data_IF_772593961149
#
_entry.id   IF_772593961149
#
_cell.length_a   1.000
_cell.length_b   1.000
_cell.length_c   1.000
_cell.angle_alpha   90.00
_cell.angle_beta   90.00
_cell.angle_gamma   90.00
#
_symmetry.space_group_name_H-M   'P 1'
#
loop_
_entity.id
_entity.type
_entity.pdbx_description
1 polymer ?
#
# COMPACT_ATOMS: atom_id res chain seq x y z
N UNK A 1 5.71 -27.77 -9.98
CA UNK A 1 6.97 -27.61 -9.47
C UNK A 1 7.43 -26.34 -9.40
N UNK A 2 7.52 -25.47 -8.00
CA UNK A 2 7.73 -24.09 -7.71
C UNK A 2 7.24 -22.78 -8.32
N UNK A 3 6.60 -22.77 -9.20
CA UNK A 3 6.34 -21.58 -9.95
C UNK A 3 5.76 -20.70 -9.51
N UNK A 4 4.36 -20.93 -8.41
CA UNK A 4 3.37 -19.95 -7.28
C UNK A 4 3.96 -19.91 -6.15
N UNK A 5 5.32 -20.28 -5.63
CA UNK A 5 5.73 -20.11 -4.03
C UNK A 5 5.89 -18.99 -4.01
N UNK A 6 5.34 -18.55 -2.28
CA UNK A 6 5.82 -17.04 -1.75
C UNK A 6 7.47 -16.62 -2.11
N UNK A 7 8.20 -18.12 -1.76
CA UNK A 7 9.95 -17.70 -2.14
C UNK A 7 10.23 -17.07 -3.64
N UNK A 8 9.28 -17.25 -4.49
CA UNK A 8 9.87 -17.09 -5.87
C UNK A 8 9.46 -15.42 -5.78
N UNK A 9 8.47 -14.87 -5.03
CA UNK A 9 7.98 -13.68 -5.26
C UNK A 9 8.77 -12.49 -4.11
N UNK A 10 9.11 -13.52 -3.08
CA UNK A 10 10.13 -12.61 -2.13
C UNK A 10 11.55 -12.73 -2.79
N UNK A 11 12.15 -13.50 -3.50
CA UNK A 11 13.37 -12.89 -4.39
C UNK A 11 13.43 -11.80 -5.14
N UNK A 12 12.32 -12.14 -5.97
CA UNK A 12 11.68 -11.41 -7.22
C UNK A 12 11.88 -9.58 -6.54
N UNK A 13 11.35 -9.65 -5.27
CA UNK A 13 11.37 -8.59 -4.89
C UNK A 13 12.72 -8.04 -4.01
N UNK A 14 13.17 -8.95 -3.73
CA UNK A 14 14.97 -8.70 -3.58
C UNK A 14 15.33 -7.65 -4.57
N UNK A 15 15.28 -8.82 -5.35
CA UNK A 15 16.03 -8.36 -6.85
C UNK A 15 16.05 -6.78 -7.61
N UNK A 16 14.87 -6.51 -7.57
CA UNK A 16 13.51 -5.31 -7.74
C UNK A 16 14.95 -4.21 -6.86
N UNK A 17 14.43 -4.17 -5.61
CA UNK A 17 15.18 -3.67 -4.47
C UNK A 17 16.45 -3.19 -4.86
N UNK A 18 17.19 -4.05 -5.15
CA UNK A 18 18.92 -4.24 -5.46
C UNK A 18 19.06 -3.59 -6.34
N UNK A 19 18.38 -3.55 -7.85
CA UNK A 19 18.45 -3.25 -8.94
C UNK A 19 18.29 -1.61 -8.99
N UNK A 20 17.09 -1.73 -8.24
CA UNK A 20 16.45 0.40 -8.29
C UNK A 20 17.33 0.92 -6.96
N UNK A 21 17.97 -0.01 -6.23
CA UNK A 21 18.47 0.43 -5.09
C UNK A 21 17.05 1.36 -3.67
N UNK A 22 17.59 1.49 -2.82
CA UNK A 22 16.54 1.76 -1.37
C UNK A 22 15.78 3.31 -1.63
N UNK A 23 17.02 3.80 -1.90
CA UNK A 23 16.81 5.52 -2.48
C UNK A 23 15.75 5.77 -3.39
N UNK A 24 15.80 4.97 -4.38
CA UNK A 24 14.85 5.39 -5.44
C UNK A 24 13.40 4.96 -5.31
N UNK A 25 13.26 3.74 -4.69
CA UNK A 25 12.02 2.89 -4.26
C UNK A 25 12.10 3.60 -3.00
N UNK A 26 12.60 4.65 -2.04
CA UNK A 26 12.12 5.47 -1.39
C UNK A 26 11.00 6.39 -1.11
N UNK A 27 11.93 7.43 -2.67
CA UNK A 27 11.45 8.43 -2.99
C UNK A 27 10.52 7.98 -3.59
N UNK A 28 9.81 7.47 -4.54
CA UNK A 28 8.88 7.21 -5.40
C UNK A 28 7.90 5.80 -4.31
N UNK A 29 8.18 5.76 -3.53
CA UNK A 29 7.57 4.48 -2.58
C UNK A 29 6.93 5.81 -1.54
N UNK A 30 7.33 6.87 -0.98
CA UNK A 30 6.88 7.77 0.19
C UNK A 30 5.94 8.85 -1.08
N UNK A 31 5.98 8.99 -2.04
CA UNK A 31 5.00 9.78 -3.16
C UNK A 31 3.65 9.25 -3.80
N UNK A 32 3.83 7.84 -3.98
CA UNK A 32 2.88 6.82 -4.27
C UNK A 32 2.26 6.48 -3.14
N UNK A 33 2.90 6.11 -1.63
CA UNK A 33 2.16 6.02 -0.31
C UNK A 33 1.81 7.20 0.08
N UNK A 34 2.18 8.52 -0.11
CA UNK A 34 1.23 9.77 0.61
C UNK A 34 -0.10 9.82 -0.23
N UNK A 35 -0.44 9.41 -1.37
CA UNK A 35 -1.24 9.35 -2.30
C UNK A 35 -2.24 8.43 -1.61
N UNK A 36 -1.96 7.34 -1.52
CA UNK A 36 -2.46 6.01 -1.01
C UNK A 36 -2.93 6.06 0.22
N UNK A 37 -2.33 7.21 1.08
CA UNK A 37 -2.90 7.46 2.40
C UNK A 37 -3.49 8.16 2.43
N UNK A 38 -3.59 9.70 1.61
CA UNK A 38 -4.82 10.18 1.75
C UNK A 38 -5.88 10.00 1.13
N UNK A 39 -6.16 8.78 0.39
CA UNK A 39 -7.02 8.27 -0.28
C UNK A 39 -7.96 6.94 0.32
N UNK A 40 -6.87 6.29 1.36
CA UNK A 40 -7.66 5.38 2.69
C UNK A 40 -7.91 6.56 3.68
N UNK A 41 -7.31 7.38 4.36
CA UNK A 41 -7.95 8.05 5.48
C UNK A 41 -9.46 8.66 4.55
N UNK A 42 -10.06 9.07 3.52
CA UNK A 42 -10.91 9.76 3.20
C UNK A 42 -11.94 8.63 2.76
N UNK A 43 -11.97 7.74 2.90
CA UNK A 43 -13.07 6.34 2.47
C UNK A 43 -12.93 5.88 4.01
N UNK A 44 -11.61 6.24 5.08
CA UNK A 44 -12.21 5.97 6.16
C UNK A 44 -13.66 6.98 7.26
N UNK A 45 -13.19 7.78 6.66
CA UNK A 45 -13.89 9.11 7.18
C UNK A 45 -15.59 9.04 6.59
N UNK A 46 -15.63 8.37 5.31
CA UNK A 46 -16.99 8.24 4.68
C UNK A 46 -17.47 7.00 5.20
N UNK A 47 -16.61 5.87 5.65
CA UNK A 47 -17.67 5.24 6.50
C UNK A 47 -17.20 5.53 8.01
N UNK A 48 -17.05 6.21 8.57
CA UNK A 48 -17.12 7.03 9.82
C UNK A 48 -17.92 7.66 9.71
N UNK A 49 -18.22 8.76 8.81
CA UNK A 49 -19.48 9.69 9.09
C UNK A 49 -20.71 8.56 8.75
N UNK A 50 -21.01 7.85 7.63
CA UNK A 50 -21.87 6.86 7.31
C UNK A 50 -22.62 6.38 8.39
N UNK A 51 -21.36 6.12 9.84
CA UNK A 51 -21.70 4.86 11.08
C UNK A 51 -22.39 6.17 11.90
N UNK A 52 -22.04 7.29 11.77
CA UNK A 52 -22.36 8.17 13.05
C UNK A 52 -23.60 9.15 12.70
N UNK A 53 -24.00 9.11 11.46
CA UNK A 53 -25.68 8.92 10.81
C UNK A 53 -26.44 8.37 11.01
N UNK A 54 -26.36 7.10 11.44
CA UNK A 54 -27.40 6.20 11.11
C UNK A 54 -28.08 5.85 12.80
N UNK A 55 -26.83 6.42 14.08
CA UNK A 55 -27.39 5.92 15.15
C UNK A 55 -28.03 7.10 15.62
N UNK A 56 -28.25 8.40 14.78
CA UNK A 56 -28.96 9.78 15.50
C UNK A 56 -30.67 9.97 14.69
N UNK A 57 -31.21 8.69 14.36
CA UNK A 57 -32.42 8.38 13.62
C UNK A 57 -33.05 7.03 14.35
#
# INVERSE_FOLDING_TARGET
MGSFSITHWLILLVVVVVIFGTSKLRNAGKDLGGAVKGFKEAVKDENTEHAKKQVVL
#
